data_IF_350661086357
#
_entry.id   IF_350661086357
#
_cell.length_a   1.000
_cell.length_b   1.000
_cell.length_c   1.000
_cell.angle_alpha   90.00
_cell.angle_beta   90.00
_cell.angle_gamma   90.00
#
_symmetry.space_group_name_H-M   'P 1'
#
loop_
_entity.id
_entity.type
_entity.pdbx_description
1 polymer ?
#
# COMPACT_ATOMS: atom_id res chain seq x y z
N UNK A 1 -24.71 30.70 11.95
CA UNK A 1 -23.26 30.29 11.82
C UNK A 1 -23.55 28.98 11.89
N UNK A 2 -23.21 28.02 10.81
CA UNK A 2 -23.37 26.54 10.77
C UNK A 2 -22.19 26.12 11.23
N UNK A 3 -22.18 25.79 12.40
CA UNK A 3 -20.74 25.05 12.86
C UNK A 3 -20.50 24.00 12.36
N UNK A 4 -19.35 23.90 11.38
CA UNK A 4 -18.77 22.43 10.91
C UNK A 4 -17.96 21.91 12.18
N UNK A 5 -18.91 21.14 12.38
CA UNK A 5 -18.70 19.66 12.75
C UNK A 5 -17.55 19.02 12.04
N UNK A 6 -16.62 19.29 12.81
CA UNK A 6 -15.56 18.53 12.44
C UNK A 6 -15.44 17.01 13.34
N UNK A 7 -15.42 15.80 12.83
CA UNK A 7 -15.32 14.71 13.31
C UNK A 7 -14.11 14.42 13.53
N UNK A 8 -13.64 13.94 14.27
CA UNK A 8 -12.14 13.55 14.85
C UNK A 8 -12.00 12.38 13.49
N UNK A 9 -10.49 12.40 13.44
CA UNK A 9 -10.37 10.85 12.85
C UNK A 9 -10.19 9.78 13.47
N UNK A 10 -10.25 9.69 14.45
CA UNK A 10 -10.66 8.93 15.52
C UNK A 10 -12.52 8.48 15.74
N UNK A 11 -13.04 9.07 15.13
CA UNK A 11 -14.07 8.81 15.17
C UNK A 11 -14.91 8.69 14.16
N UNK A 12 -14.44 8.48 13.00
CA UNK A 12 -14.94 8.13 11.49
C UNK A 12 -14.90 6.29 11.46
N UNK A 13 -16.70 6.65 10.83
CA UNK A 13 -16.47 5.22 10.39
C UNK A 13 -15.39 4.40 9.61
N UNK A 14 -15.15 2.93 9.44
CA UNK A 14 -14.46 2.03 8.45
C UNK A 14 -14.87 2.80 6.88
N UNK A 15 -15.75 2.69 6.99
CA UNK A 15 -16.39 3.25 5.24
C UNK A 15 -15.93 4.85 5.19
N UNK A 16 -16.56 5.84 5.90
CA UNK A 16 -16.02 7.15 6.17
C UNK A 16 -14.48 7.19 5.80
N UNK A 17 -13.51 6.86 6.66
CA UNK A 17 -12.20 7.04 6.43
C UNK A 17 -11.49 5.79 4.89
N UNK A 18 -12.62 4.95 4.44
CA UNK A 18 -12.07 4.47 3.35
C UNK A 18 -12.44 5.31 2.10
N UNK A 19 -13.62 5.85 2.39
CA UNK A 19 -13.99 6.77 1.52
C UNK A 19 -13.24 8.03 1.08
N UNK A 20 -12.66 8.93 1.89
CA UNK A 20 -11.78 9.88 2.26
C UNK A 20 -9.94 9.22 1.89
N UNK A 21 -9.62 7.73 2.12
CA UNK A 21 -8.48 7.45 1.85
C UNK A 21 -8.26 6.67 0.19
N UNK A 22 -9.59 6.57 -0.10
CA UNK A 22 -9.37 6.16 -1.55
C UNK A 22 -8.80 7.14 -2.41
N UNK A 23 -9.08 8.10 -2.77
CA UNK A 23 -8.67 8.99 -3.60
C UNK A 23 -7.02 9.40 -3.24
N UNK A 24 -6.81 9.09 -2.38
CA UNK A 24 -5.33 9.67 -2.31
C UNK A 24 -4.65 8.09 -2.22
N UNK A 25 -5.18 7.37 -1.91
CA UNK A 25 -4.24 5.90 -2.64
C UNK A 25 -4.58 5.60 -3.53
N UNK A 26 -5.03 5.96 -4.89
CA UNK A 26 -5.75 5.81 -6.25
C UNK A 26 -4.26 6.98 -7.02
N UNK A 27 -4.51 8.15 -6.23
CA UNK A 27 -3.67 8.75 -6.79
C UNK A 27 -1.95 8.74 -6.38
N UNK A 28 -1.53 8.05 -5.16
CA UNK A 28 -0.40 7.55 -4.77
C UNK A 28 -0.15 5.95 -5.63
N UNK A 29 -1.16 5.53 -6.33
CA UNK A 29 -1.01 4.14 -6.88
C UNK A 29 -0.56 4.71 -8.22
N UNK A 30 -1.25 5.64 -8.96
CA UNK A 30 -0.56 5.83 -10.41
C UNK A 30 0.35 6.27 -10.53
N UNK A 31 1.19 7.17 -9.40
CA UNK A 31 2.39 7.98 -9.36
C UNK A 31 3.25 7.29 -9.23
N UNK A 32 2.89 6.04 -8.42
CA UNK A 32 3.89 5.00 -8.37
C UNK A 32 4.36 3.96 -9.84
N UNK A 33 3.37 3.24 -10.61
CA UNK A 33 2.94 3.15 -11.99
C UNK A 33 3.65 3.93 -12.79
N UNK A 34 3.85 5.64 -12.78
CA UNK A 34 4.51 6.10 -13.68
C UNK A 34 5.81 6.22 -13.34
N UNK A 35 6.35 6.48 -12.53
CA UNK A 35 7.87 6.21 -12.00
C UNK A 35 7.90 4.75 -12.01
N UNK A 36 7.36 3.69 -12.30
CA UNK A 36 7.59 2.41 -12.79
C UNK A 36 7.95 1.50 -11.10
N UNK A 37 7.64 1.92 -10.34
CA UNK A 37 7.54 1.16 -8.52
C UNK A 37 6.23 0.36 -8.74
N UNK A 38 6.21 -0.44 -7.81
CA UNK A 38 5.41 -1.70 -7.57
C UNK A 38 5.12 -1.05 -6.50
N UNK A 39 3.65 -1.71 -6.65
CA UNK A 39 2.90 -1.14 -5.22
C UNK A 39 2.92 -2.29 -4.33
N UNK A 40 3.51 -2.40 -3.33
CA UNK A 40 3.61 -3.27 -1.93
C UNK A 40 2.75 -3.53 -0.87
N UNK A 41 2.73 -4.70 -0.51
CA UNK A 41 1.64 -5.05 0.31
C UNK A 41 1.89 -6.74 1.14
N UNK A 42 1.16 -6.53 2.14
CA UNK A 42 1.09 -8.03 2.52
C UNK A 42 -0.10 -8.60 2.76
N UNK A 43 -0.14 -10.19 2.45
CA UNK A 43 -1.25 -10.90 2.81
C UNK A 43 -0.62 -12.50 3.53
N UNK A 44 -1.61 -13.46 2.99
CA UNK A 44 -1.40 -14.85 4.31
C UNK A 44 0.30 -15.53 3.21
N UNK A 45 0.53 -14.81 2.08
CA UNK A 45 1.66 -15.37 1.39
C UNK A 45 3.23 -14.83 1.86
N UNK A 46 3.31 -14.00 2.87
CA UNK A 46 4.20 -13.23 3.45
C UNK A 46 4.19 -13.22 4.98
N UNK A 47 5.20 -14.85 5.07
CA UNK A 47 5.06 -15.43 6.23
C UNK A 47 6.28 -15.10 7.52
N UNK A 48 7.41 -14.33 6.88
CA UNK A 48 8.05 -13.71 7.42
C UNK A 48 8.39 -12.30 7.02
N UNK A 49 8.39 -11.66 8.06
CA UNK A 49 8.34 -10.23 8.78
C UNK A 49 9.11 -9.38 7.65
N UNK A 50 10.26 -10.08 6.87
CA UNK A 50 10.52 -9.31 5.95
C UNK A 50 10.11 -9.36 4.52
N UNK A 51 8.89 -9.97 3.96
CA UNK A 51 8.12 -10.55 3.13
C UNK A 51 7.14 -9.72 2.61
N UNK A 52 7.40 -9.24 1.62
CA UNK A 52 6.25 -8.16 1.03
C UNK A 52 5.90 -8.67 -0.62
N UNK A 53 4.39 -8.33 -0.37
CA UNK A 53 4.10 -8.53 -2.23
C UNK A 53 4.60 -7.39 -3.37
N UNK A 54 4.83 -7.55 -4.29
CA UNK A 54 5.31 -6.11 -5.01
C UNK A 54 4.34 -6.78 -6.42
N UNK A 55 3.18 -5.51 -6.38
CA UNK A 55 2.55 -5.69 -7.45
C UNK A 55 3.10 -4.73 -8.95
N UNK A 56 3.45 -5.06 -10.00
CA UNK A 56 3.45 -4.27 -10.51
C UNK A 56 2.18 -3.44 -11.57
N UNK A 57 3.26 -2.33 -12.59
CA UNK A 57 2.07 -2.01 -13.40
C UNK A 57 1.25 -2.95 -14.52
N UNK A 58 2.29 -3.85 -15.19
CA UNK A 58 1.80 -5.33 -16.07
C UNK A 58 0.94 -5.89 -15.71
N UNK A 59 1.16 -6.42 -14.03
CA UNK A 59 0.15 -6.78 -13.51
C UNK A 59 0.86 -8.50 -12.59
N UNK A 60 1.98 -8.50 -13.11
CA UNK A 60 3.16 -9.57 -12.74
C UNK A 60 3.26 -9.02 -10.83
N UNK A 61 3.22 -10.01 -10.63
CA UNK A 61 3.52 -10.21 -9.11
C UNK A 61 4.62 -11.24 -8.94
N UNK A 62 5.68 -10.27 -7.85
CA UNK A 62 6.96 -11.06 -7.07
C UNK A 62 6.63 -10.92 -5.11
N UNK A 63 7.03 -12.42 -4.73
CA UNK A 63 7.22 -12.20 -3.51
C UNK A 63 8.87 -11.55 -3.20
N UNK A 64 8.89 -10.51 -2.62
CA UNK A 64 10.58 -10.42 -2.27
C UNK A 64 10.18 -10.36 -0.45
N UNK A 65 11.74 -10.37 -0.16
CA UNK A 65 11.96 -10.06 1.34
C UNK A 65 13.17 -8.39 0.83
N UNK A 66 12.86 -7.54 1.89
CA UNK A 66 13.23 -6.38 2.12
C UNK A 66 14.03 -6.13 3.28
N UNK A 67 15.37 -6.27 3.23
CA UNK A 67 16.16 -5.88 4.66
C UNK A 67 15.99 -4.57 5.61
N UNK A 68 15.54 -4.90 6.58
CA UNK A 68 14.75 -3.56 7.71
C UNK A 68 16.20 -2.57 7.72
N UNK A 69 17.61 -3.21 7.62
CA UNK A 69 18.67 -2.10 7.79
C UNK A 69 18.79 -1.24 6.87
N UNK A 70 18.33 -1.18 5.16
CA UNK A 70 18.98 -0.49 4.19
C UNK A 70 17.86 -0.61 3.04
N UNK A 71 16.85 -1.21 3.18
CA UNK A 71 15.59 -1.17 2.34
C UNK A 71 15.84 -2.46 1.02
N UNK A 72 17.05 -3.05 0.99
CA UNK A 72 17.52 -3.53 -0.66
C UNK A 72 16.35 -4.61 -0.81
N UNK A 73 16.09 -5.19 -1.86
CA UNK A 73 15.09 -6.01 -2.00
C UNK A 73 16.01 -7.27 -2.44
N UNK A 74 15.32 -8.27 -2.17
CA UNK A 74 15.81 -9.57 -2.77
C UNK A 74 14.53 -10.57 -3.31
N UNK A 75 14.47 -10.67 -4.69
CA UNK A 75 13.35 -11.72 -4.93
C UNK A 75 13.13 -13.07 -4.78
N UNK A 76 12.11 -13.59 -3.79
CA UNK A 76 12.00 -15.09 -3.95
C UNK A 76 11.82 -15.80 -4.80
N UNK A 77 10.34 -15.41 -5.08
CA UNK A 77 9.92 -15.77 -6.11
C UNK A 77 8.37 -15.14 -6.39
N UNK A 78 8.52 -15.38 -8.12
CA UNK A 78 7.23 -14.75 -8.63
C UNK A 78 5.71 -15.41 -8.33
N UNK A 79 4.57 -15.03 -7.97
CA UNK A 79 3.18 -15.13 -7.82
C UNK A 79 2.22 -15.34 -9.18
#
# INVERSE_FOLDING_TARGET
MSGLTFKSVFDLSNEEIQAKARPIADEAKKLAWEHGMPISYRNELCVQEDMIIHEYKTGEKDLVSVSPENGSVRKLRRL
#
